data_IF_153908400174
#
_entry.id   IF_153908400174
#
_cell.length_a   1.000
_cell.length_b   1.000
_cell.length_c   1.000
_cell.angle_alpha   90.00
_cell.angle_beta   90.00
_cell.angle_gamma   90.00
#
_symmetry.space_group_name_H-M   'P 1'
#
loop_
_entity.id
_entity.type
_entity.pdbx_description
1 polymer ?
#
# COMPACT_ATOMS: atom_id res chain seq x y z
N UNK A 1 4.89 -60.86 -2.76
CA UNK A 1 5.33 -59.91 -3.29
C UNK A 1 6.03 -59.89 -4.49
N UNK A 2 5.92 -59.14 -6.36
CA UNK A 2 7.53 -59.59 -6.40
C UNK A 2 8.64 -58.97 -6.26
N UNK A 3 9.22 -59.59 -6.12
CA UNK A 3 11.04 -58.57 -5.32
C UNK A 3 11.01 -57.26 -6.43
N UNK A 4 10.79 -56.90 -7.86
CA UNK A 4 10.75 -55.90 -8.25
C UNK A 4 9.72 -54.50 -8.30
N UNK A 5 8.23 -55.57 -7.46
CA UNK A 5 7.53 -54.81 -6.51
C UNK A 5 7.53 -53.96 -5.43
N UNK A 6 8.24 -54.79 -4.42
CA UNK A 6 8.81 -54.30 -3.23
C UNK A 6 10.03 -53.80 -3.29
N UNK A 7 11.25 -53.22 -4.28
CA UNK A 7 12.04 -52.15 -4.33
C UNK A 7 11.76 -51.25 -4.92
N UNK A 8 10.15 -50.88 -6.14
CA UNK A 8 9.52 -49.47 -6.37
C UNK A 8 8.96 -48.96 -5.11
N UNK A 9 8.45 -49.81 -4.14
CA UNK A 9 8.11 -49.44 -3.20
C UNK A 9 8.91 -48.91 -1.88
N UNK A 10 9.90 -48.95 -1.76
CA UNK A 10 10.87 -49.13 -0.96
C UNK A 10 11.70 -47.93 -1.50
N UNK A 11 11.94 -47.93 -2.97
CA UNK A 11 12.40 -46.17 -3.46
C UNK A 11 11.23 -44.99 -3.31
N UNK A 12 10.06 -45.37 -3.53
CA UNK A 12 9.11 -44.53 -3.18
C UNK A 12 9.22 -43.91 -1.64
N UNK A 13 9.38 -45.01 -1.00
CA UNK A 13 8.57 -44.75 0.49
C UNK A 13 10.53 -43.76 0.62
N UNK A 14 11.62 -44.29 0.50
CA UNK A 14 12.53 -43.12 0.39
C UNK A 14 13.03 -42.29 -0.34
N UNK A 15 12.40 -41.84 -1.25
CA UNK A 15 12.05 -40.22 -1.94
C UNK A 15 11.02 -39.64 -1.31
N UNK A 16 9.60 -40.28 -0.66
CA UNK A 16 8.72 -39.60 0.08
C UNK A 16 9.65 -39.02 1.76
N UNK A 17 10.71 -39.90 1.84
CA UNK A 17 10.91 -39.56 3.38
C UNK A 17 12.73 -38.75 3.17
N UNK A 18 12.87 -38.63 2.14
CA UNK A 18 13.53 -37.57 1.32
C UNK A 18 13.68 -36.21 1.31
N UNK A 19 11.85 -36.61 0.84
CA UNK A 19 11.28 -35.21 0.52
C UNK A 19 10.74 -34.94 1.80
N UNK A 20 10.47 -35.29 2.34
CA UNK A 20 9.85 -34.76 4.56
C UNK A 20 11.50 -34.40 4.84
N UNK A 21 12.45 -34.87 4.80
CA UNK A 21 13.19 -34.79 5.44
C UNK A 21 13.87 -33.06 5.12
N UNK A 22 14.18 -33.21 3.35
CA UNK A 22 14.35 -32.02 2.92
C UNK A 22 13.21 -30.73 2.94
N UNK A 23 11.71 -30.99 3.21
CA UNK A 23 10.90 -30.07 3.63
C UNK A 23 11.57 -28.98 5.42
N UNK A 24 12.07 -30.00 6.14
CA UNK A 24 12.20 -29.88 7.64
C UNK A 24 13.60 -28.41 7.30
N UNK A 25 14.42 -28.13 6.22
CA UNK A 25 14.96 -27.37 6.06
C UNK A 25 13.85 -25.93 5.61
N UNK A 26 14.12 -24.54 6.55
CA UNK A 26 13.92 -23.91 6.56
C UNK A 26 13.88 -23.22 5.46
N UNK A 27 14.73 -22.93 4.83
CA UNK A 27 14.95 -22.36 3.21
C UNK A 27 14.12 -23.31 2.38
N UNK A 28 14.32 -24.46 2.64
CA UNK A 28 13.68 -25.38 1.56
C UNK A 28 11.79 -25.51 1.74
N UNK A 29 11.58 -25.17 3.18
CA UNK A 29 10.02 -25.00 3.38
C UNK A 29 9.51 -23.77 2.90
N UNK A 30 10.02 -22.63 3.26
CA UNK A 30 9.75 -21.14 2.68
C UNK A 30 9.67 -21.51 1.38
N UNK A 31 10.48 -21.87 0.65
CA UNK A 31 10.21 -21.33 -1.21
C UNK A 31 9.19 -22.59 -1.58
N UNK A 32 9.02 -23.70 -0.69
CA UNK A 32 8.35 -25.07 -1.13
C UNK A 32 6.97 -24.21 -1.21
N UNK A 33 6.40 -24.04 0.49
CA UNK A 33 5.30 -23.62 0.48
C UNK A 33 4.77 -22.20 -0.17
N UNK A 34 5.69 -21.43 -0.44
CA UNK A 34 4.92 -20.38 -1.45
C UNK A 34 4.64 -21.01 -2.92
N UNK A 35 5.76 -21.96 -3.52
CA UNK A 35 5.30 -22.38 -4.29
C UNK A 35 3.90 -23.29 -4.99
N UNK A 36 4.04 -23.99 -3.50
CA UNK A 36 2.24 -24.72 -3.14
C UNK A 36 1.46 -24.08 -3.01
N UNK A 37 1.49 -22.42 -2.18
CA UNK A 37 0.42 -21.31 -2.48
C UNK A 37 -0.24 -21.22 -3.42
N UNK A 38 0.64 -20.77 -4.44
CA UNK A 38 0.64 -19.92 -6.01
C UNK A 38 -0.08 -21.36 -6.63
N UNK A 39 0.16 -22.19 -6.21
CA UNK A 39 -0.18 -23.60 -7.66
C UNK A 39 -1.21 -23.35 -7.11
N UNK A 40 -2.37 -23.62 -5.63
CA UNK A 40 -3.45 -23.72 -5.34
C UNK A 40 -4.38 -22.86 -5.55
N UNK A 41 -4.01 -21.47 -5.10
CA UNK A 41 -4.56 -20.03 -6.04
C UNK A 41 -5.04 -20.57 -7.24
N UNK A 42 -3.43 -20.75 -8.11
CA UNK A 42 -3.91 -20.63 -9.46
C UNK A 42 -4.80 -21.65 -10.00
N UNK A 43 -4.75 -23.12 -9.52
CA UNK A 43 -6.17 -23.90 -9.17
C UNK A 43 -7.40 -23.30 -8.74
N UNK A 44 -7.08 -23.09 -8.00
CA UNK A 44 -9.16 -21.97 -7.40
C UNK A 44 -9.08 -21.33 -8.65
N UNK A 45 -8.49 -20.24 -8.75
CA UNK A 45 -9.08 -19.05 -10.09
C UNK A 45 -8.70 -19.89 -11.49
N UNK A 46 -8.53 -20.92 -12.02
CA UNK A 46 -8.64 -21.35 -13.12
C UNK A 46 -10.19 -22.33 -12.84
N UNK A 47 -10.35 -22.91 -12.04
CA UNK A 47 -11.79 -23.19 -11.90
C UNK A 47 -13.09 -22.26 -11.89
N UNK A 48 -12.59 -21.59 -11.05
CA UNK A 48 -13.46 -20.52 -10.28
C UNK A 48 -12.88 -18.78 -10.21
N UNK A 49 -12.56 -18.23 -11.66
CA UNK A 49 -11.91 -16.98 -11.99
C UNK A 49 -12.25 -15.69 -11.28
N UNK A 50 -11.79 -15.71 -10.33
CA UNK A 50 -11.62 -13.60 -9.98
C UNK A 50 -12.68 -13.27 -11.15
N UNK A 51 -13.34 -12.49 -10.78
CA UNK A 51 -14.22 -11.55 -12.14
C UNK A 51 -13.07 -10.32 -11.85
N UNK A 52 -13.32 -9.15 -12.76
CA UNK A 52 -13.38 -7.39 -12.37
C UNK A 52 -13.93 -7.03 -10.73
N UNK A 53 -12.79 -6.07 -10.57
CA UNK A 53 -14.12 -5.46 -9.51
C UNK A 53 -15.11 -4.85 -9.63
N UNK A 54 -15.75 -5.65 -8.79
CA UNK A 54 -17.41 -5.19 -8.40
C UNK A 54 -17.59 -3.70 -8.76
N UNK A 55 -18.30 -3.22 -9.70
CA UNK A 55 -19.02 -1.81 -9.75
C UNK A 55 -19.92 -1.97 -8.30
N UNK A 56 -20.28 -0.31 -8.29
CA UNK A 56 -21.08 -0.27 -6.91
C UNK A 56 -22.60 -0.78 -8.02
N UNK A 57 -23.12 -1.14 -6.49
CA UNK A 57 -24.59 -1.29 -6.63
C UNK A 57 -25.72 -0.19 -6.79
N UNK A 58 -26.89 -0.34 -7.74
CA UNK A 58 -27.56 0.86 -8.02
C UNK A 58 -28.32 1.38 -7.10
N UNK A 59 -27.81 2.83 -6.66
CA UNK A 59 -28.26 4.00 -5.95
C UNK A 59 -29.51 4.42 -5.79
N UNK A 60 -30.80 4.25 -4.67
CA UNK A 60 -32.02 5.05 -4.97
C UNK A 60 -31.46 6.53 -4.64
N UNK A 61 -31.30 7.86 -5.50
CA UNK A 61 -30.67 8.86 -5.26
C UNK A 61 -31.78 9.24 -3.77
N UNK A 62 -31.36 9.02 -2.62
CA UNK A 62 -31.96 10.11 -2.05
C UNK A 62 -31.94 11.84 -2.41
N UNK A 63 -33.35 12.75 -2.45
CA UNK A 63 -33.24 13.69 -2.57
C UNK A 63 -32.17 14.33 -1.81
N UNK A 64 -30.92 15.22 -2.18
CA UNK A 64 -29.99 15.69 -1.71
C UNK A 64 -30.63 17.00 -0.88
N UNK A 65 -30.65 16.23 1.07
CA UNK A 65 -30.59 17.67 1.99
C UNK A 65 -29.73 18.64 1.64
N UNK A 66 -30.00 19.37 1.12
CA UNK A 66 -29.22 20.60 1.05
C UNK A 66 -28.45 20.30 2.25
N UNK A 67 -26.96 19.84 2.45
CA UNK A 67 -25.99 20.14 3.75
C UNK A 67 -26.11 21.95 3.21
N UNK A 68 -26.75 22.22 4.61
CA UNK A 68 -26.66 24.33 4.01
C UNK A 68 -25.20 24.66 4.28
N UNK A 69 -24.76 25.39 3.11
CA UNK A 69 -23.87 25.93 2.24
C UNK A 69 -23.39 26.83 4.32
N UNK A 70 -21.71 26.22 4.39
CA UNK A 70 -21.69 26.29 5.79
C UNK A 70 -22.12 28.04 5.83
N UNK A 71 -22.61 28.67 7.07
CA UNK A 71 -23.22 29.99 6.75
C UNK A 71 -21.34 30.80 6.65
N UNK A 72 -21.27 31.35 5.60
CA UNK A 72 -19.99 32.23 5.79
C UNK A 72 -20.07 33.13 6.80
N UNK A 73 -19.86 33.13 8.20
CA UNK A 73 -19.40 33.45 9.35
C UNK A 73 -18.16 34.42 7.99
N UNK A 74 -18.77 35.40 8.11
CA UNK A 74 -16.79 36.85 7.70
C UNK A 74 -16.40 36.65 8.66
N UNK A 75 -15.23 35.43 8.66
CA UNK A 75 -14.07 35.22 9.48
C UNK A 75 -13.38 36.48 8.66
N UNK A 76 -13.04 38.22 9.52
CA UNK A 76 -12.59 38.83 9.01
C UNK A 76 -11.49 39.00 8.44
N UNK A 77 -11.07 38.68 6.69
CA UNK A 77 -10.46 38.31 6.36
C UNK A 77 -8.83 39.07 6.47
N UNK A 78 -8.20 38.55 7.58
CA UNK A 78 -6.76 39.05 7.49
C UNK A 78 -5.79 38.36 6.16
N UNK A 79 -6.19 39.59 5.73
CA UNK A 79 -5.28 40.07 4.50
C UNK A 79 -3.89 39.22 4.97
N UNK A 80 -3.57 37.87 3.74
CA UNK A 80 -2.42 37.31 3.66
C UNK A 80 -1.31 38.40 3.60
N UNK A 81 -0.53 38.07 4.62
CA UNK A 81 0.46 39.35 5.21
C UNK A 81 1.00 38.23 3.54
N UNK A 82 1.90 38.95 2.62
CA UNK A 82 2.69 38.61 1.81
C UNK A 82 4.16 38.51 2.80
N UNK A 83 4.57 37.41 3.79
CA UNK A 83 5.29 37.04 3.90
C UNK A 83 6.10 36.30 3.13
N UNK A 84 6.91 36.90 2.37
CA UNK A 84 7.75 36.55 1.28
C UNK A 84 7.81 34.80 1.37
N UNK A 85 6.98 33.96 0.76
CA UNK A 85 7.86 32.55 0.64
C UNK A 85 8.94 32.50 0.62
N UNK A 86 9.63 31.42 1.51
CA UNK A 86 11.17 31.57 1.23
C UNK A 86 11.37 30.53 0.15
N UNK A 87 12.09 31.44 -0.95
CA UNK A 87 12.20 30.53 -1.58
C UNK A 87 13.02 29.51 -1.72
N UNK A 88 13.28 28.48 -1.87
CA UNK A 88 13.59 27.55 -1.78
C UNK A 88 15.12 27.71 -2.19
N UNK A 89 16.61 27.03 -1.83
CA UNK A 89 17.75 27.15 -2.71
C UNK A 89 17.32 26.52 -3.69
N UNK A 90 17.93 26.80 -4.78
CA UNK A 90 18.34 25.81 -6.12
C UNK A 90 18.73 24.60 -5.94
N UNK A 91 18.39 23.72 -6.19
CA UNK A 91 18.33 22.13 -5.92
C UNK A 91 19.78 22.24 -7.24
N UNK A 92 20.43 21.26 -6.63
CA UNK A 92 21.93 20.83 -7.48
C UNK A 92 20.88 19.85 -8.56
N UNK A 93 22.18 19.53 -9.42
CA UNK A 93 21.33 19.21 -10.80
C UNK A 93 21.47 17.89 -10.83
N UNK A 94 22.34 16.90 -10.04
CA UNK A 94 21.97 15.92 -9.51
C UNK A 94 22.62 15.32 -7.98
N UNK A 95 22.09 14.20 -7.52
CA UNK A 95 22.34 13.79 -6.32
C UNK A 95 22.35 12.34 -5.99
N UNK A 96 23.41 11.75 -5.54
CA UNK A 96 23.75 10.16 -5.23
C UNK A 96 23.86 9.78 -4.29
N UNK A 97 23.29 9.38 -2.98
CA UNK A 97 23.39 8.85 -1.64
C UNK A 97 24.29 7.65 -1.91
N UNK A 98 25.10 7.11 -0.88
CA UNK A 98 25.32 5.86 -0.60
C UNK A 98 24.47 5.28 -0.79
N UNK A 99 24.06 3.81 -1.54
CA UNK A 99 23.42 3.13 -1.22
C UNK A 99 23.49 2.35 -0.55
N UNK A 100 22.19 1.88 0.31
CA UNK A 100 22.53 0.55 1.26
C UNK A 100 22.90 -0.77 1.05
N UNK A 101 23.03 -1.91 1.90
CA UNK A 101 22.77 -3.05 1.23
C UNK A 101 21.99 -3.57 0.58
N UNK A 102 22.29 -3.86 -0.73
CA UNK A 102 21.07 -4.77 -0.99
C UNK A 102 20.55 -5.95 -0.50
N UNK A 103 19.16 -5.54 -0.29
CA UNK A 103 18.13 -6.71 0.67
C UNK A 103 16.99 -7.50 -0.29
N UNK A 104 17.10 -8.26 -0.89
CA UNK A 104 16.09 -8.64 -1.60
C UNK A 104 15.04 -9.35 -0.87
N UNK A 105 13.66 -8.54 -1.06
CA UNK A 105 12.88 -9.23 -0.26
C UNK A 105 11.89 -10.91 -0.18
N UNK A 106 11.82 -10.95 0.94
CA UNK A 106 10.87 -12.38 0.60
C UNK A 106 9.55 -12.11 0.36
N UNK A 107 8.65 -13.30 0.19
CA UNK A 107 7.24 -13.05 -0.04
C UNK A 107 5.96 -11.90 -0.03
N UNK A 108 5.98 -11.09 -0.50
CA UNK A 108 4.99 -10.24 0.09
C UNK A 108 5.93 -8.67 1.28
N UNK A 109 7.51 -8.77 1.17
CA UNK A 109 7.76 -8.07 2.14
C UNK A 109 8.45 -6.78 1.48
N UNK A 110 7.78 -6.46 0.56
CA UNK A 110 8.38 -4.82 -0.45
C UNK A 110 8.55 -3.71 0.99
N UNK A 111 7.83 -3.68 1.43
CA UNK A 111 7.56 -2.52 2.55
C UNK A 111 8.94 -2.47 4.02
N UNK A 112 8.84 -3.39 4.39
CA UNK A 112 9.65 -4.33 5.56
C UNK A 112 11.15 -4.13 5.02
N UNK A 113 11.42 -5.00 3.44
CA UNK A 113 12.84 -4.78 2.79
C UNK A 113 13.18 -3.50 2.86
N UNK A 114 12.41 -2.59 2.33
CA UNK A 114 12.72 -0.83 1.73
C UNK A 114 12.87 -0.47 2.74
N UNK A 115 12.15 -0.75 3.95
CA UNK A 115 12.51 -0.07 5.12
C UNK A 115 13.86 -0.70 5.69
N UNK A 116 14.10 -1.80 5.99
CA UNK A 116 15.37 -2.18 6.29
C UNK A 116 16.63 -1.71 5.60
N UNK A 117 16.39 -1.48 4.44
CA UNK A 117 17.53 -0.84 3.11
C UNK A 117 17.57 0.57 3.75
N UNK A 118 16.51 1.07 3.69
CA UNK A 118 16.10 2.58 4.36
C UNK A 118 17.51 3.34 6.24
N UNK A 119 16.64 1.36 6.76
CA UNK A 119 17.63 1.77 8.19
C UNK A 119 18.56 1.53 8.42
N UNK A 120 19.32 1.04 7.42
CA UNK A 120 20.91 0.84 7.32
C UNK A 120 21.93 1.95 6.80
N UNK A 121 20.76 2.89 6.15
CA UNK A 121 21.29 4.61 5.94
C UNK A 121 21.10 5.04 7.01
N UNK A 122 20.78 4.78 8.35
CA UNK A 122 20.80 5.17 9.32
C UNK A 122 21.80 4.71 10.64
N UNK A 123 22.14 3.85 10.02
CA UNK A 123 23.03 2.77 11.02
C UNK A 123 22.49 1.58 11.56
N UNK A 124 21.41 1.33 11.50
CA UNK A 124 20.45 -0.06 11.67
C UNK A 124 21.57 -0.65 11.00
N UNK A 125 21.03 -2.42 12.18
CA UNK A 125 22.28 -3.76 12.08
C UNK A 125 21.01 -5.05 11.55
N UNK A 126 19.55 -4.86 11.57
CA UNK A 126 18.93 -5.94 11.45
C UNK A 126 18.64 -5.84 10.00
N UNK A 127 17.47 -7.04 9.51
CA UNK A 127 16.87 -7.30 8.56
C UNK A 127 15.60 -6.40 8.50
N UNK A 128 15.08 -7.19 7.26
CA UNK A 128 13.38 -7.49 6.88
C UNK A 128 12.40 -7.96 7.82
N UNK A 129 13.12 -9.39 8.23
CA UNK A 129 12.28 -10.13 9.33
C UNK A 129 12.49 -9.29 10.97
N UNK A 130 13.50 -8.47 11.32
CA UNK A 130 13.33 -7.94 12.69
C UNK A 130 11.95 -6.60 11.99
N UNK A 131 11.46 -6.26 11.05
CA UNK A 131 10.55 -5.71 11.23
C UNK A 131 9.70 -6.41 10.79
N UNK A 132 9.51 -7.75 9.69
CA UNK A 132 8.00 -8.14 9.18
C UNK A 132 7.56 -8.62 10.49
N UNK A 133 8.20 -9.40 11.56
CA UNK A 133 8.40 -10.25 12.81
C UNK A 133 6.88 -9.63 13.74
N UNK A 134 6.89 -7.99 13.94
CA UNK A 134 6.49 -7.51 14.32
C UNK A 134 5.09 -6.66 13.56
N UNK A 135 5.13 -6.10 12.36
CA UNK A 135 3.96 -5.81 11.97
C UNK A 135 3.26 -6.87 10.94
N UNK A 136 3.93 -7.52 10.60
CA UNK A 136 3.65 -8.76 9.42
C UNK A 136 3.82 -10.45 9.71
N UNK A 137 3.65 -10.09 11.00
CA UNK A 137 4.13 -11.80 12.12
C UNK A 137 3.60 -13.44 10.79
N UNK A 138 2.58 -12.99 10.10
CA UNK A 138 1.82 -14.62 9.64
C UNK A 138 2.34 -13.89 7.38
N UNK A 139 3.18 -14.84 7.11
CA UNK A 139 3.66 -15.26 5.87
C UNK A 139 2.70 -14.99 5.16
N UNK A 140 1.41 -15.55 4.95
CA UNK A 140 0.24 -15.44 3.97
C UNK A 140 -0.38 -13.95 4.24
N UNK A 141 -0.30 -13.10 5.14
CA UNK A 141 -0.33 -11.74 4.95
C UNK A 141 0.55 -10.74 4.13
N UNK A 142 0.23 -10.25 3.22
CA UNK A 142 0.00 -10.13 1.36
C UNK A 142 0.21 -8.41 1.40
N UNK A 143 0.48 -7.49 2.34
CA UNK A 143 0.39 -6.51 2.64
C UNK A 143 0.97 -5.74 4.12
N UNK A 144 1.79 -4.12 3.73
CA UNK A 144 1.50 -3.67 4.86
C UNK A 144 1.94 -2.36 4.51
N UNK A 145 0.87 -1.35 5.58
CA UNK A 145 0.56 -0.37 5.64
C UNK A 145 1.62 0.77 5.70
N UNK A 146 1.68 2.03 5.33
CA UNK A 146 2.38 2.96 5.79
C UNK A 146 2.55 3.32 7.36
N UNK A 147 1.30 3.41 7.72
CA UNK A 147 1.47 3.71 9.34
C UNK A 147 1.65 2.33 10.57
N UNK A 148 2.14 0.93 9.51
CA UNK A 148 2.42 0.01 10.03
C UNK A 148 4.31 0.19 9.96
N UNK A 149 4.84 0.43 9.02
CA UNK A 149 6.26 0.62 8.65
C UNK A 149 6.48 1.74 10.05
N UNK A 150 5.65 2.72 10.02
CA UNK A 150 5.66 4.02 11.26
C UNK A 150 5.43 3.26 12.51
N UNK A 151 5.20 3.09 12.58
CA UNK A 151 4.76 2.19 14.03
C UNK A 151 5.89 1.62 14.48
N UNK A 152 6.46 0.47 13.41
CA UNK A 152 7.77 -0.02 13.32
C UNK A 152 8.85 0.56 14.14
N UNK A 153 8.92 2.05 13.52
CA UNK A 153 10.01 3.06 13.93
C UNK A 153 9.76 3.78 15.14
N UNK A 154 8.47 4.56 15.28
CA UNK A 154 8.25 4.50 16.66
C UNK A 154 8.31 4.14 17.63
N UNK A 155 8.39 2.47 17.57
CA UNK A 155 8.27 1.19 18.92
C UNK A 155 9.62 0.87 18.80
N UNK A 156 10.00 0.34 17.79
CA UNK A 156 11.70 -0.61 17.80
C UNK A 156 12.93 0.43 17.33
N UNK A 157 12.46 1.42 16.60
CA UNK A 157 13.37 2.18 15.96
C UNK A 157 13.46 3.94 16.62
N UNK A 158 12.80 3.92 17.77
CA UNK A 158 12.32 5.03 18.33
C UNK A 158 13.72 6.37 18.38
N UNK A 159 14.41 6.28 18.22
CA UNK A 159 15.52 7.05 17.88
C UNK A 159 15.57 7.66 16.55
N UNK A 160 14.37 7.62 15.94
CA UNK A 160 14.51 7.92 14.58
C UNK A 160 12.71 8.21 14.73
N UNK A 161 12.61 9.40 13.71
CA UNK A 161 10.82 9.35 13.07
C UNK A 161 10.87 8.73 11.91
N UNK A 162 9.18 8.74 11.53
CA UNK A 162 9.00 8.22 10.20
C UNK A 162 7.71 9.14 9.79
N UNK A 163 7.75 9.82 9.01
CA UNK A 163 6.53 10.27 8.38
C UNK A 163 5.93 10.25 6.71
N UNK A 164 5.03 10.15 6.40
CA UNK A 164 4.21 9.63 5.72
C UNK A 164 3.19 10.53 5.37
N UNK A 165 3.30 11.34 4.25
CA UNK A 165 1.78 12.10 3.46
C UNK A 165 1.81 12.01 1.92
N UNK A 166 1.24 11.80 1.17
CA UNK A 166 0.22 12.35 0.13
C UNK A 166 0.34 13.40 -0.88
N UNK A 167 0.08 13.22 -2.18
CA UNK A 167 0.02 14.20 -3.08
C UNK A 167 1.45 14.59 -3.69
N UNK A 168 2.34 13.84 -3.02
CA UNK A 168 4.14 14.26 -3.47
C UNK A 168 4.25 14.24 -5.18
N UNK A 169 5.11 15.38 -5.41
CA UNK A 169 5.77 15.37 -6.80
C UNK A 169 7.39 14.90 -7.11
N UNK A 170 7.45 15.11 -8.19
CA UNK A 170 9.31 14.88 -8.42
C UNK A 170 9.83 16.44 -7.75
N UNK A 171 9.62 17.25 -7.57
CA UNK A 171 10.53 18.58 -6.66
C UNK A 171 10.75 17.84 -5.46
N UNK A 172 9.54 17.69 -4.90
CA UNK A 172 9.67 17.83 -3.61
C UNK A 172 10.56 16.00 -2.97
N UNK A 173 10.38 15.17 -4.03
CA UNK A 173 11.38 14.22 -3.78
C UNK A 173 12.44 14.35 -3.99
N UNK A 174 13.07 15.51 -4.78
CA UNK A 174 14.37 16.34 -5.20
C UNK A 174 14.35 16.76 -3.80
N UNK A 175 13.87 17.52 -2.93
CA UNK A 175 14.04 18.49 -2.26
C UNK A 175 14.80 17.88 -1.34
N UNK A 176 13.99 16.64 -0.65
CA UNK A 176 14.15 15.55 0.00
C UNK A 176 15.67 15.21 0.27
N UNK A 177 15.66 14.48 -1.40
CA UNK A 177 16.78 13.95 -1.82
C UNK A 177 18.49 14.91 -1.05
N UNK A 178 18.20 16.01 -2.02
CA UNK A 178 19.00 16.70 -1.75
C UNK A 178 19.38 17.34 -0.62
N UNK A 179 18.69 17.40 0.16
CA UNK A 179 18.54 17.45 1.68
C UNK A 179 19.51 16.37 2.82
N UNK A 180 19.92 15.19 1.98
CA UNK A 180 20.03 13.84 2.65
C UNK A 180 19.38 13.09 3.24
N UNK A 181 17.86 12.91 2.95
CA UNK A 181 17.06 12.53 2.92
C UNK A 181 16.59 11.73 1.95
N UNK A 182 16.69 10.26 2.09
CA UNK A 182 16.07 8.95 1.01
C UNK A 182 14.62 9.01 1.37
N UNK A 183 14.40 8.41 0.25
CA UNK A 183 12.72 8.53 0.58
C UNK A 183 11.92 7.10 -0.04
N UNK A 184 10.95 6.66 0.84
CA UNK A 184 10.61 5.66 0.41
C UNK A 184 9.06 6.20 -0.57
N UNK A 185 8.63 5.70 -1.46
CA UNK A 185 7.45 5.36 -1.91
C UNK A 185 6.42 4.74 -2.52
N UNK A 186 5.66 4.60 -2.52
CA UNK A 186 4.72 3.46 -2.71
C UNK A 186 4.28 3.41 -4.00
N UNK A 187 4.47 2.84 -5.28
CA UNK A 187 4.45 2.75 -6.80
C UNK A 187 3.27 1.73 -6.80
N UNK A 188 3.33 1.19 -8.40
CA UNK A 188 2.91 -0.14 -9.10
C UNK A 188 4.63 -0.99 -9.48
N UNK A 189 3.94 -2.43 -9.13
CA UNK A 189 5.01 -3.09 -10.11
C UNK A 189 4.16 -3.76 -10.80
N UNK A 190 5.16 -4.80 -11.67
CA UNK A 190 4.45 -6.17 -12.28
C UNK A 190 5.18 -7.19 -12.10
N UNK A 191 4.17 -8.20 -11.19
CA UNK A 191 4.63 -9.45 -10.60
C UNK A 191 4.89 -10.46 -12.11
N UNK A 192 5.55 -11.12 -11.24
CA UNK A 192 6.54 -11.99 -12.06
C UNK A 192 5.27 -13.24 -12.58
N UNK A 193 5.18 -13.46 -13.51
CA UNK A 193 4.08 -14.39 -14.32
C UNK A 193 3.84 -15.70 -13.71
N UNK A 194 4.78 -16.51 -13.12
CA UNK A 194 4.41 -17.43 -12.45
C UNK A 194 4.40 -17.07 -10.76
N UNK A 195 3.94 -15.84 -10.38
CA UNK A 195 3.22 -15.47 -9.02
C UNK A 195 2.02 -14.93 -9.34
N UNK A 196 1.28 -15.61 -10.74
CA UNK A 196 0.05 -14.71 -10.72
C UNK A 196 -0.87 -15.76 -10.10
N UNK A 197 -1.68 -15.07 -9.65
CA UNK A 197 -3.24 -15.60 -9.25
C UNK A 197 -4.19 -16.41 -10.10
N UNK A 198 -3.86 -16.35 -11.28
CA UNK A 198 -4.27 -17.33 -12.49
C UNK A 198 -4.32 -17.00 -13.92
N UNK A 199 -5.00 -17.59 -14.98
CA UNK A 199 -4.41 -17.37 -15.83
C UNK A 199 -5.36 -15.62 -16.54
N UNK A 200 -6.24 -15.05 -15.63
CA UNK A 200 -6.41 -13.80 -16.24
C UNK A 200 -6.09 -13.03 -15.19
N UNK A 201 -5.10 -13.04 -14.72
CA UNK A 201 -4.22 -12.06 -13.75
C UNK A 201 -3.76 -10.84 -14.87
N UNK A 202 -3.91 -9.19 -13.85
CA UNK A 202 -3.38 -8.43 -14.66
C UNK A 202 -1.95 -8.01 -14.04
N UNK A 203 -1.50 -8.91 -13.16
CA UNK A 203 -0.26 -9.01 -12.55
C UNK A 203 0.13 -7.74 -11.86
N UNK A 204 -0.86 -6.88 -11.35
CA UNK A 204 -0.35 -5.36 -10.96
C UNK A 204 -0.30 -5.69 -9.51
N UNK A 205 0.33 -5.24 -8.95
CA UNK A 205 0.77 -4.82 -7.67
C UNK A 205 1.35 -3.83 -6.71
N UNK A 206 1.08 -3.36 -5.85
CA UNK A 206 1.93 -2.23 -4.95
C UNK A 206 3.00 -2.58 -4.76
N UNK A 207 4.30 -1.92 -4.91
CA UNK A 207 5.42 -2.04 -4.35
C UNK A 207 6.40 -1.10 -3.92
N UNK A 208 6.98 -0.82 -2.71
CA UNK A 208 7.82 0.28 -2.35
C UNK A 208 9.12 0.30 -2.99
N UNK A 209 9.36 1.22 -3.12
CA UNK A 209 10.43 1.74 -3.84
C UNK A 209 11.68 2.80 -2.90
N UNK A 210 12.96 2.47 -2.46
CA UNK A 210 13.43 3.31 -1.82
C UNK A 210 14.18 4.17 -2.77
N UNK A 211 14.47 5.49 -3.01
CA UNK A 211 14.78 6.47 -3.56
C UNK A 211 16.05 7.20 -3.05
N UNK A 212 17.15 6.73 -3.67
CA UNK A 212 18.87 7.61 -2.97
C UNK A 212 18.93 8.00 -4.09
N UNK A 213 18.33 8.52 -5.23
CA UNK A 213 19.23 9.86 -6.16
C UNK A 213 18.40 10.36 -6.74
N UNK A 214 18.68 11.20 -7.47
CA UNK A 214 18.32 11.82 -8.97
C UNK A 214 18.97 12.48 -9.66
N UNK A 215 19.02 12.60 -11.10
CA UNK A 215 19.86 13.38 -12.55
C UNK A 215 18.45 14.20 -13.06
N UNK A 216 18.72 15.61 -12.80
CA UNK A 216 18.40 15.97 -14.01
C UNK A 216 18.65 15.90 -15.60
N UNK A 217 19.82 15.85 -15.88
CA UNK A 217 19.94 15.67 -17.21
C UNK A 217 19.72 14.30 -17.84
N UNK A 218 19.64 13.40 -17.01
CA UNK A 218 18.33 11.98 -17.39
C UNK A 218 17.19 12.03 -17.60
N UNK A 219 16.36 12.84 -16.63
CA UNK A 219 15.26 12.96 -16.03
C UNK A 219 15.16 11.41 -15.25
N UNK A 220 15.66 10.97 -14.44
CA UNK A 220 15.82 10.16 -13.56
C UNK A 220 15.84 9.88 -12.01
N UNK A 221 15.40 9.00 -11.62
CA UNK A 221 15.66 8.56 -9.78
C UNK A 221 16.37 7.68 -10.00
N UNK A 222 17.31 7.49 -9.03
CA UNK A 222 18.07 6.04 -8.69
C UNK A 222 17.09 5.68 -7.36
N UNK A 223 16.68 4.21 -7.81
CA UNK A 223 15.93 3.59 -6.91
C UNK A 223 16.47 2.08 -6.56
N UNK A 224 16.18 1.62 -4.84
CA UNK A 224 16.32 0.47 -4.42
C UNK A 224 15.03 -0.72 -4.81
N UNK A 225 15.10 -0.91 -5.84
CA UNK A 225 13.82 -1.97 -5.58
C UNK A 225 13.91 -3.45 -5.09
N UNK A 226 13.43 -3.79 -3.76
CA UNK A 226 13.47 -4.76 -3.20
C UNK A 226 13.16 -6.33 -3.84
N UNK A 227 12.21 -6.06 -5.05
CA UNK A 227 12.08 -7.29 -5.71
C UNK A 227 12.83 -7.32 -7.60
N UNK A 228 13.58 -6.22 -7.88
CA UNK A 228 13.96 -6.33 -9.38
C UNK A 228 15.47 -6.32 -8.84
N UNK A 229 15.92 -5.11 -8.06
CA UNK A 229 17.90 -5.01 -7.70
C UNK A 229 17.90 -3.80 -7.19
N UNK A 230 19.00 -4.01 -6.99
CA UNK A 230 19.74 -2.37 -6.49
C UNK A 230 20.16 -1.38 -7.86
N UNK A 231 20.44 0.15 -7.31
CA UNK A 231 20.73 1.10 -7.95
C UNK A 231 19.90 0.98 -9.63
N UNK A 232 19.13 0.78 -9.23
CA UNK A 232 17.93 0.62 -10.86
C UNK A 232 17.65 2.00 -11.29
N UNK A 233 17.27 2.45 -12.70
CA UNK A 233 16.82 3.98 -12.83
C UNK A 233 15.61 3.66 -13.33
N UNK A 234 14.72 4.89 -12.77
CA UNK A 234 13.61 4.84 -13.19
C UNK A 234 13.34 6.28 -13.51
N UNK A 235 12.59 6.79 -14.69
CA UNK A 235 12.89 8.23 -15.36
C UNK A 235 11.67 8.63 -14.58
N UNK A 236 11.43 9.93 -14.40
CA UNK A 236 10.29 10.94 -13.83
C UNK A 236 9.34 10.68 -13.96
N UNK A 237 9.04 10.51 -15.77
CA UNK A 237 7.43 10.29 -15.99
C UNK A 237 6.55 8.96 -15.89
N UNK A 238 8.06 8.06 -16.03
CA UNK A 238 7.54 6.89 -15.28
C UNK A 238 6.65 5.96 -13.86
N UNK A 239 8.16 7.23 -12.95
CA UNK A 239 7.69 7.04 -11.48
C UNK A 239 6.65 7.94 -11.34
N UNK A 240 5.90 8.45 -11.86
CA UNK A 240 4.90 9.44 -11.24
C UNK A 240 3.85 8.75 -11.99
N UNK A 241 3.65 7.89 -13.38
CA UNK A 241 2.84 7.03 -13.76
C UNK A 241 2.64 6.16 -12.65
N UNK A 242 3.45 5.24 -12.26
CA UNK A 242 3.29 4.48 -11.21
C UNK A 242 3.17 4.56 -9.64
N UNK A 243 3.05 6.10 -8.91
CA UNK A 243 3.33 6.34 -7.98
C UNK A 243 1.71 6.80 -7.41
N UNK A 244 0.98 7.55 -8.84
CA UNK A 244 -0.41 7.76 -8.97
C UNK A 244 -1.34 7.27 -8.45
N UNK A 245 -1.39 5.54 -8.50
CA UNK A 245 -2.23 5.03 -7.92
C UNK A 245 -2.52 4.87 -6.79
N UNK A 246 -1.57 4.99 -6.11
CA UNK A 246 -1.09 5.64 -3.98
C UNK A 246 -1.23 6.97 -3.84
N UNK A 247 -1.95 7.99 -4.47
CA UNK A 247 -1.88 9.05 -4.31
C UNK A 247 -1.22 9.77 -3.82
N UNK A 248 0.43 9.64 -4.91
CA UNK A 248 1.86 10.28 -4.67
C UNK A 248 1.82 10.09 -3.15
N UNK A 249 1.71 8.47 -1.96
CA UNK A 249 2.39 8.43 -1.05
C UNK A 249 3.72 8.66 -1.10
N UNK A 250 4.56 8.90 -0.11
CA UNK A 250 5.98 9.00 0.16
C UNK A 250 6.24 9.00 2.10
N UNK A 251 7.12 8.88 2.21
CA UNK A 251 7.50 8.20 3.27
C UNK A 251 9.17 9.21 4.18
N UNK A 252 9.35 9.51 4.80
CA UNK A 252 10.40 10.15 4.84
C UNK A 252 10.76 9.69 6.51
N UNK A 253 12.16 9.35 6.53
CA UNK A 253 12.92 9.06 7.93
C UNK A 253 13.82 10.70 8.50
N UNK A 254 13.72 10.38 9.43
CA UNK A 254 14.86 11.41 9.81
C UNK A 254 14.92 11.15 11.45
N UNK A 255 15.94 11.78 11.78
CA UNK A 255 16.53 11.79 13.55
C UNK A 255 16.13 12.89 14.15
N UNK A 256 15.35 13.34 15.17
CA UNK A 256 14.11 14.03 15.84
C UNK A 256 15.23 15.49 16.20
N UNK A 257 16.07 15.54 15.95
CA UNK A 257 16.92 16.67 16.62
C UNK A 257 16.46 17.54 14.68
N UNK A 258 16.46 17.02 13.75
CA UNK A 258 15.99 17.12 12.52
C UNK A 258 14.66 17.61 12.10
N UNK A 259 13.90 17.77 12.93
CA UNK A 259 12.43 18.15 12.93
C UNK A 259 12.30 19.40 12.50
N UNK A 260 12.70 20.85 12.65
CA UNK A 260 12.45 21.72 12.46
C UNK A 260 13.06 21.86 10.55
N UNK A 261 13.80 20.92 10.42
CA UNK A 261 14.61 21.03 8.79
C UNK A 261 13.61 20.69 8.17
N UNK A 262 12.96 19.38 8.69
CA UNK A 262 11.81 18.14 7.96
C UNK A 262 10.63 19.32 7.99
N UNK A 263 10.40 20.09 9.09
CA UNK A 263 9.36 21.38 8.65
C UNK A 263 9.05 21.79 7.68
N UNK A 264 10.63 22.66 7.26
CA UNK A 264 10.93 23.61 6.53
C UNK A 264 11.23 22.59 5.22
N UNK A 265 11.93 21.81 4.83
CA UNK A 265 11.68 20.95 3.79
C UNK A 265 9.80 20.72 3.07
N UNK A 266 9.19 20.01 3.93
CA UNK A 266 7.74 20.02 3.48
C UNK A 266 6.56 21.12 3.73
N UNK A 267 7.00 22.39 4.27
CA UNK A 267 6.47 23.33 4.31
C UNK A 267 5.07 23.06 4.81
N UNK A 268 3.78 23.44 4.27
CA UNK A 268 2.55 23.09 4.49
C UNK A 268 2.50 21.87 4.35
N UNK A 269 3.10 20.89 3.85
CA UNK A 269 2.81 19.32 3.79
C UNK A 269 3.61 18.73 5.00
N UNK A 270 3.72 19.66 6.12
CA UNK A 270 4.29 19.15 7.05
C UNK A 270 3.36 19.03 7.91
N UNK A 271 2.24 19.55 7.92
CA UNK A 271 0.41 19.63 8.54
C UNK A 271 -0.11 17.81 8.41
N UNK A 272 0.00 17.36 8.58
CA UNK A 272 -1.61 16.17 7.65
C UNK A 272 -2.40 16.77 7.00
N UNK A 273 -2.97 17.57 7.95
CA UNK A 273 -4.63 18.11 7.58
C UNK A 273 -4.31 19.02 6.15
N UNK A 274 -2.90 19.58 6.52
CA UNK A 274 -2.93 21.00 4.90
C UNK A 274 -2.48 20.17 3.98
N UNK A 275 -1.53 19.19 3.80
CA UNK A 275 -1.16 17.92 3.46
C UNK A 275 -2.36 17.76 2.38
N UNK A 276 -3.18 16.77 3.45
CA UNK A 276 -4.76 16.30 2.64
C UNK A 276 -5.42 16.90 2.42
N UNK A 277 -5.66 18.65 2.46
CA UNK A 277 -6.32 19.60 1.80
C UNK A 277 -5.79 20.09 0.70
N UNK A 278 -4.53 19.82 0.25
CA UNK A 278 -3.39 20.69 -1.00
C UNK A 278 -3.78 19.10 -1.84
N UNK A 279 -3.96 17.58 -1.46
CA UNK A 279 -4.06 16.49 -1.78
C UNK A 279 -5.54 16.80 -2.51
N UNK A 280 -6.31 16.64 -1.83
CA UNK A 280 -7.94 17.04 -2.07
C UNK A 280 -7.94 18.12 -3.13
N UNK A 281 -7.99 19.41 -2.98
CA UNK A 281 -8.23 20.11 -3.99
C UNK A 281 -7.46 20.17 -5.13
N UNK A 282 -6.08 19.49 -5.31
CA UNK A 282 -5.52 18.73 -6.70
C UNK A 282 -6.56 17.89 -7.06
N UNK A 283 -6.58 16.80 -6.57
CA UNK A 283 -7.93 15.63 -7.22
C UNK A 283 -9.12 16.40 -7.17
N UNK A 284 -9.66 17.10 -6.61
CA UNK A 284 -11.19 17.85 -6.83
C UNK A 284 -10.90 18.51 -8.49
N UNK A 285 -9.65 19.09 -8.73
CA UNK A 285 -9.78 19.85 -9.95
C UNK A 285 -9.27 18.91 -11.04
N UNK A 286 -8.82 17.74 -11.42
CA UNK A 286 -8.52 16.60 -12.16
C UNK A 286 -9.47 16.15 -12.07
N UNK A 287 -10.35 15.49 -11.38
CA UNK A 287 -12.11 15.07 -12.03
C UNK A 287 -12.92 15.42 -12.05
N UNK A 288 -12.73 16.79 -12.09
CA UNK A 288 -13.71 17.83 -13.00
C UNK A 288 -13.36 17.96 -14.28
N UNK A 289 -12.64 17.48 -14.65
CA UNK A 289 -11.58 17.50 -15.84
C UNK A 289 -12.66 16.07 -16.53
N UNK A 290 -12.69 16.16 -17.97
CA UNK A 290 -12.97 14.56 -18.80
C UNK A 290 -12.36 13.80 -18.83
N UNK A 291 -10.93 13.80 -18.52
CA UNK A 291 -9.53 12.86 -18.83
C UNK A 291 -9.60 12.31 -17.61
N UNK A 292 -10.00 12.24 -16.27
CA UNK A 292 -9.93 11.47 -15.13
C UNK A 292 -9.77 10.38 -15.54
N UNK A 293 -9.01 9.52 -14.99
CA UNK A 293 -9.14 7.71 -14.34
C UNK A 293 -9.67 6.94 -13.68
N UNK A 294 -9.43 6.05 -13.85
CA UNK A 294 -10.09 5.10 -12.21
C UNK A 294 -9.16 5.84 -11.47
N UNK A 295 -7.68 5.78 -11.18
CA UNK A 295 -6.72 5.96 -10.11
C UNK A 295 -7.07 7.66 -9.51
N UNK A 296 -7.41 8.61 -10.71
CA UNK A 296 -7.86 10.03 -10.10
C UNK A 296 -9.01 10.18 -9.63
N UNK A 297 -10.41 9.21 -9.88
CA UNK A 297 -11.08 9.23 -9.17
C UNK A 297 -11.23 8.22 -7.75
N UNK A 298 -10.44 7.59 -7.42
CA UNK A 298 -9.96 6.70 -6.15
C UNK A 298 -9.24 7.80 -5.47
N UNK A 299 -8.43 8.75 -5.50
CA UNK A 299 -7.57 9.36 -5.06
C UNK A 299 -8.49 10.03 -4.24
N UNK A 300 -9.34 11.06 -5.39
CA UNK A 300 -10.12 12.03 -4.10
C UNK A 300 -11.36 11.05 -3.72
N UNK A 301 -11.77 9.95 -3.62
CA UNK A 301 -12.38 9.41 -2.96
C UNK A 301 -11.93 9.24 -1.69
N UNK A 302 -10.32 8.65 -1.24
CA UNK A 302 -9.41 8.45 -0.33
C UNK A 302 -9.11 9.86 0.62
N UNK A 303 -8.91 10.59 -0.43
CA UNK A 303 -8.89 12.36 0.43
C UNK A 303 -10.23 12.88 0.77
N UNK A 304 -11.09 12.63 0.25
CA UNK A 304 -12.34 13.13 1.16
C UNK A 304 -12.88 12.22 2.20
N UNK A 305 -12.57 10.59 2.05
CA UNK A 305 -12.54 9.80 3.19
C UNK A 305 -11.81 10.48 4.48
N UNK A 306 -10.23 10.81 4.48
CA UNK A 306 -9.70 11.52 5.28
C UNK A 306 -10.04 12.67 6.20
N UNK A 307 -11.31 13.78 5.52
CA UNK A 307 -12.05 14.43 5.66
C UNK A 307 -12.97 14.39 5.99
N UNK A 308 -13.93 12.80 6.39
CA UNK A 308 -15.20 12.14 6.88
C UNK A 308 -16.03 12.35 5.88
N UNK A 309 -15.65 13.13 4.83
CA UNK A 309 -16.69 13.16 3.12
C UNK A 309 -17.39 11.76 2.84
N UNK A 310 -17.77 11.30 3.73
CA UNK A 310 -18.03 9.50 3.29
C UNK A 310 -19.00 9.56 1.96
N UNK A 311 -20.32 10.19 2.12
CA UNK A 311 -21.16 10.15 1.17
C UNK A 311 -20.37 10.53 -0.06
N UNK A 312 -19.14 11.30 -0.52
CA UNK A 312 -19.25 12.07 -1.16
C UNK A 312 -17.80 10.87 -1.84
N UNK A 313 -16.96 10.58 -0.93
CA UNK A 313 -16.31 9.58 -0.81
C UNK A 313 -16.59 8.15 -1.15
N UNK A 314 -17.62 7.82 -1.25
CA UNK A 314 -18.35 6.37 -1.99
C UNK A 314 -18.93 6.70 -2.99
N UNK A 315 -19.33 8.14 -3.72
CA UNK A 315 -19.56 8.13 -5.36
C UNK A 315 -18.58 8.75 -5.78
N UNK A 316 -17.19 9.11 -5.34
CA UNK A 316 -16.09 8.80 -6.36
C UNK A 316 -15.73 7.37 -6.45
N UNK A 317 -15.62 6.58 -5.29
CA UNK A 317 -15.02 4.98 -5.24
C UNK A 317 -15.88 4.43 -6.12
N UNK A 318 -17.52 4.70 -6.50
CA UNK A 318 -17.99 4.20 -7.56
C UNK A 318 -17.76 4.01 -8.53
N UNK A 319 -17.65 5.77 -9.07
CA UNK A 319 -17.24 6.21 -10.54
C UNK A 319 -15.91 4.76 -10.87
N UNK A 320 -14.70 5.17 -9.85
CA UNK A 320 -13.51 4.74 -9.65
C UNK A 320 -13.63 3.47 -10.34
N UNK A 321 -14.46 2.28 -9.62
CA UNK A 321 -14.76 1.11 -9.77
C UNK A 321 -15.92 0.70 -11.27
N UNK A 322 -16.10 1.52 -11.80
CA UNK A 322 -17.42 2.11 -13.02
C UNK A 322 -16.26 2.25 -14.20
N UNK A 323 -15.54 3.19 -13.89
CA UNK A 323 -14.24 2.98 -15.00
C UNK A 323 -13.35 1.16 -14.94
N UNK A 324 -12.89 0.77 -13.55
CA UNK A 324 -12.49 -0.28 -13.60
C UNK A 324 -11.01 -0.01 -12.88
N UNK A 325 -11.08 -1.09 -12.36
CA UNK A 325 -9.52 -1.10 -11.18
C UNK A 325 -9.16 -2.30 -11.20
N UNK A 326 -7.84 -2.43 -10.74
CA UNK A 326 -6.89 -3.83 -10.89
C UNK A 326 -7.12 -4.69 -9.83
N UNK A 327 -6.96 -5.91 -10.18
CA UNK A 327 -8.02 -7.13 -9.46
C UNK A 327 -7.40 -6.77 -7.90
N UNK A 328 -6.32 -6.59 -7.71
CA UNK A 328 -5.70 -6.43 -6.02
C UNK A 328 -5.83 -4.86 -5.09
N UNK A 329 -6.27 -4.35 -6.51
CA UNK A 329 -7.04 -2.63 -5.62
C UNK A 329 -7.12 -2.88 -4.15
N UNK A 330 -7.86 -3.54 -3.45
CA UNK A 330 -8.34 -3.51 -2.31
C UNK A 330 -7.85 -4.73 -1.17
N UNK A 331 -6.52 -5.17 -1.82
CA UNK A 331 -5.56 -5.68 -1.09
C UNK A 331 -4.61 -4.82 -0.45
N UNK A 332 -4.27 -3.72 -1.06
CA UNK A 332 -4.06 -2.45 -0.68
C UNK A 332 -4.09 -1.12 -0.16
N UNK A 333 -5.50 -0.93 -0.57
CA UNK A 333 -6.36 0.49 -0.47
C UNK A 333 -7.50 0.07 -0.11
N UNK A 334 -8.10 0.59 1.38
CA UNK A 334 -8.71 0.28 2.27
C UNK A 334 -10.15 1.42 2.76
N UNK A 335 -9.80 2.53 2.29
CA UNK A 335 -10.79 3.48 2.53
C UNK A 335 -11.72 3.32 1.76
N UNK A 336 -11.96 2.53 0.97
CA UNK A 336 -13.44 2.56 0.25
C UNK A 336 -14.59 1.84 1.23
N UNK A 337 -13.65 1.06 1.83
CA UNK A 337 -14.58 -0.27 3.24
C UNK A 337 -15.10 0.99 4.26
N UNK A 338 -13.88 2.25 4.86
CA UNK A 338 -14.56 2.69 5.55
C UNK A 338 -16.06 4.14 5.12
N UNK A 339 -15.46 4.65 3.63
CA UNK A 339 -16.14 5.39 3.09
C UNK A 339 -17.90 4.86 3.01
N UNK A 340 -17.91 3.30 2.59
CA UNK A 340 -19.36 2.79 2.57
C UNK A 340 -19.64 2.35 3.63
N UNK A 341 -19.27 2.20 4.84
CA UNK A 341 -19.64 1.95 6.24
C UNK A 341 -20.31 3.05 6.66
N UNK A 342 -19.32 4.16 6.75
CA UNK A 342 -20.07 5.50 6.95
C UNK A 342 -21.14 5.91 6.26
N UNK A 343 -21.53 6.35 5.19
CA UNK A 343 -22.26 6.38 4.09
C UNK A 343 -23.75 5.86 4.64
N UNK A 344 -23.53 4.44 5.17
CA UNK A 344 -24.82 3.88 5.33
C UNK A 344 -24.90 2.66 4.27
N UNK A 345 -23.63 2.47 3.02
CA UNK A 345 -24.11 1.45 1.96
C UNK A 345 -23.38 0.39 1.87
N UNK A 346 -23.82 -0.21 3.04
CA UNK A 346 -23.69 -1.80 3.59
C UNK A 346 -23.71 -2.92 2.72
N UNK A 347 -24.49 -2.62 1.52
CA UNK A 347 -24.44 -3.95 0.73
C UNK A 347 -23.09 -3.55 -0.37
N UNK A 348 -22.62 -2.33 -0.36
CA UNK A 348 -21.64 -2.14 -1.47
C UNK A 348 -20.03 -3.26 -0.56
N UNK A 349 -20.27 -1.93 0.86
CA UNK A 349 -19.19 -2.77 1.76
C UNK A 349 -19.29 -4.05 2.03
N UNK A 350 -20.12 -5.20 1.52
CA UNK A 350 -20.19 -6.83 1.46
C UNK A 350 -19.76 -7.01 0.56
N UNK A 351 -20.64 -6.35 -0.67
CA UNK A 351 -20.07 -6.87 -1.99
C UNK A 351 -18.11 -6.70 -2.33
N UNK A 352 -17.85 -5.37 -1.95
CA UNK A 352 -16.27 -5.32 -1.76
C UNK A 352 -15.57 -6.21 -1.27
N UNK A 353 -15.67 -6.26 0.37
CA UNK A 353 -15.07 -7.28 1.09
C UNK A 353 -15.25 -8.77 1.16
N UNK A 354 -16.25 -9.38 0.16
CA UNK A 354 -16.41 -10.57 -0.38
C UNK A 354 -15.77 -11.03 -1.86
N UNK A 355 -15.50 -10.13 -2.46
CA UNK A 355 -14.76 -9.89 -3.28
C UNK A 355 -13.10 -9.67 -2.99
N UNK A 356 -12.75 -8.73 -2.33
CA UNK A 356 -11.34 -8.64 -1.94
C UNK A 356 -10.96 -9.92 -0.83
N UNK A 357 -11.60 -10.67 -0.08
CA UNK A 357 -11.37 -11.91 0.39
C UNK A 357 -11.58 -12.74 -0.58
N UNK A 358 -11.91 -13.10 -2.18
CA UNK A 358 -11.80 -14.03 -3.35
C UNK A 358 -10.10 -14.00 -3.66
N UNK A 359 -10.14 -12.85 -3.51
CA UNK A 359 -8.46 -12.51 -4.13
C UNK A 359 -7.67 -12.85 -2.56
N UNK A 360 -7.69 -12.72 -1.47
CA UNK A 360 -6.75 -13.20 -0.72
C UNK A 360 -7.52 -13.87 0.50
N UNK A 361 -7.52 -14.78 1.51
CA UNK A 361 -8.15 -14.83 2.81
C UNK A 361 -7.05 -14.39 3.44
N UNK A 362 -6.33 -13.55 3.29
CA UNK A 362 -4.94 -13.53 4.02
C UNK A 362 -5.23 -12.02 4.80
N UNK A 363 -6.10 -11.17 4.75
CA UNK A 363 -5.83 -9.13 4.92
C UNK A 363 -6.81 -9.25 5.99
N UNK A 364 -6.23 -8.86 7.22
CA UNK A 364 -6.91 -8.60 8.21
C UNK A 364 -8.09 -7.79 8.44
N UNK A 365 -7.51 -6.58 7.28
CA UNK A 365 -8.15 -5.71 7.07
C UNK A 365 -9.61 -5.33 6.43
N UNK A 366 -9.75 -6.05 5.32
CA UNK A 366 -10.48 -7.18 4.81
C UNK A 366 -11.88 -8.10 5.09
N UNK A 367 -10.89 -8.20 6.35
CA UNK A 367 -11.84 -9.85 7.29
C UNK A 367 -12.45 -8.66 8.89
N UNK A 368 -12.05 -7.70 9.04
CA UNK A 368 -11.95 -6.47 9.86
C UNK A 368 -13.51 -5.80 9.60
N UNK A 369 -13.52 -4.93 8.13
CA UNK A 369 -14.32 -4.49 7.93
C UNK A 369 -15.25 -5.34 6.94
N UNK A 370 -15.39 -6.76 6.80
CA UNK A 370 -16.43 -7.46 6.46
C UNK A 370 -17.40 -8.12 7.63
N UNK A 371 -16.64 -8.11 8.68
CA UNK A 371 -17.30 -8.21 10.35
C UNK A 371 -17.88 -7.19 10.74
N UNK A 372 -17.75 -5.70 10.24
CA UNK A 372 -18.34 -4.71 10.41
C UNK A 372 -19.79 -4.79 9.78
N UNK A 373 -19.61 -5.00 8.44
CA UNK A 373 -20.84 -5.04 7.35
C UNK A 373 -21.76 -6.08 8.04
N UNK A 374 -21.18 -7.05 8.42
CA UNK A 374 -22.21 -8.21 8.75
C UNK A 374 -22.28 -7.74 9.88
N UNK A 375 -21.91 -7.63 11.30
CA UNK A 375 -22.45 -6.32 12.65
C UNK A 375 -23.71 -5.68 12.46
N UNK A 376 -23.61 -4.99 11.16
CA UNK A 376 -24.76 -3.81 10.42
C UNK A 376 -25.79 -4.42 10.17
N UNK A 377 -25.57 -5.80 9.49
CA UNK A 377 -26.79 -6.90 9.06
C UNK A 377 -27.57 -6.97 10.45
N UNK A 378 -26.77 -7.42 11.70
CA UNK A 378 -27.44 -7.90 12.56
C UNK A 378 -26.86 -9.49 12.94
N UNK A 379 -25.92 -9.67 12.02
CA UNK A 379 -25.47 -11.35 12.27
C UNK A 379 -24.10 -10.99 12.69
N UNK A 380 -24.32 -10.98 14.03
CA UNK A 380 -23.10 -11.03 15.52
C UNK A 380 -22.19 -12.00 15.05
N UNK A 381 -23.00 -13.28 15.13
CA UNK A 381 -22.39 -14.55 15.27
C UNK A 381 -21.29 -14.66 14.01
N UNK A 382 -21.67 -14.04 12.62
CA UNK A 382 -20.50 -13.66 11.23
C UNK A 382 -19.12 -12.86 11.60
N UNK A 383 -20.15 -11.86 12.46
CA UNK A 383 -19.28 -11.06 12.51
C UNK A 383 -18.19 -11.30 13.49
N UNK A 384 -18.53 -11.93 14.55
CA UNK A 384 -17.52 -12.44 15.88
C UNK A 384 -16.78 -13.25 15.19
N UNK A 385 -16.65 -14.43 13.85
CA UNK A 385 -15.78 -15.35 13.17
C UNK A 385 -15.49 -14.42 12.35
N UNK A 386 -15.43 -13.11 11.65
CA UNK A 386 -14.53 -12.59 10.74
C UNK A 386 -13.66 -11.86 12.06
N UNK A 387 -13.69 -11.56 12.63
CA UNK A 387 -12.61 -10.60 13.43
C UNK A 387 -11.97 -11.61 14.22
N UNK A 388 -12.36 -12.76 14.40
CA UNK A 388 -11.45 -13.92 15.03
C UNK A 388 -10.77 -13.98 13.68
N UNK A 389 -10.64 -14.10 12.63
CA UNK A 389 -10.15 -14.28 11.16
C UNK A 389 -8.90 -13.66 11.22
N UNK A 390 -9.77 -12.13 11.35
CA UNK A 390 -8.16 -10.74 11.15
C UNK A 390 -7.53 -11.13 12.71
N UNK A 391 -7.64 -11.59 13.85
CA UNK A 391 -6.89 -11.16 15.01
C UNK A 391 -6.16 -12.94 14.99
N UNK A 392 -6.83 -13.76 14.17
CA UNK A 392 -5.53 -15.02 14.06
C UNK A 392 -4.30 -14.58 12.22
N UNK A 393 -4.64 -13.46 11.58
CA UNK A 393 -3.98 -13.32 10.44
C UNK A 393 -2.67 -11.95 11.38
N UNK A 394 -3.23 -11.25 11.96
CA UNK A 394 -2.72 -10.09 12.58
C UNK A 394 -2.88 -9.67 14.31
N UNK A 395 -2.53 -9.92 15.24
CA UNK A 395 -2.79 -10.11 16.64
C UNK A 395 -2.25 -8.69 17.29
N UNK A 396 -1.39 -8.34 16.55
CA UNK A 396 -1.07 -6.70 16.92
C UNK A 396 -2.00 -6.27 15.75
N UNK A 397 -3.09 -6.23 15.04
CA UNK A 397 -3.51 -4.87 14.33
C UNK A 397 -4.17 -3.54 14.94
N UNK A 398 -3.88 -2.89 14.65
CA UNK A 398 -4.54 -1.30 15.50
C UNK A 398 -4.91 -0.49 14.82
#
# INVERSE_FOLDING_TARGET
>A
MNKKVTKIIISLASIGLLGILLYQIPAIKTRLSWRLDVLKVYIKNTINPIGPVPTALPITPKANTATPAPTQTSVAQVLPSITPTATFAPLPAQVLMTSPPYEKQTANNCGPAALSMMLHMYGWQGDQSDISDVIKPVSGDRNVNPEELRYYIRTQAGWLNLEYRVGGNIELLKRLLAANYPVIVESVTSLNPADALGPTDDLWAAHYLLITGYNDAQQEFTIQDTYHGADLKISYAQLEKDWKPFNNLYLVMYFPQFEEEMKTLLASDWDPSLNRQSALGLSESIVASNTADAFDWFNYGSNLTYFERYEEAALAFDKAREIGLPLRMFRYQFSPFLAYFHSGRNDDLLALTNYARGVTEMSEEVWLWYGYGLYRQGDNAGALKAWQKADSINPNFF
#
